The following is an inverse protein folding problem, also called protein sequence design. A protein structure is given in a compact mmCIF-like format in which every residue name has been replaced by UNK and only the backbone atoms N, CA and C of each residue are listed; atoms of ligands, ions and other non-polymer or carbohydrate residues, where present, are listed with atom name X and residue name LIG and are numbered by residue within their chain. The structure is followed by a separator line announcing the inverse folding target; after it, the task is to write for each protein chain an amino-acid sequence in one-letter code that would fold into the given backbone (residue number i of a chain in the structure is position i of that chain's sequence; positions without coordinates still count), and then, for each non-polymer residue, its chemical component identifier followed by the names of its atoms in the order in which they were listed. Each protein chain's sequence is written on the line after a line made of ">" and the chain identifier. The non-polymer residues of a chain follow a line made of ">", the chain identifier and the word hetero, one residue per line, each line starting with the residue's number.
data_IF_333012582801
#
_entry.id   IF_333012582801
#
_cell.length_a   1.000
_cell.length_b   1.000
_cell.length_c   1.000
_cell.angle_alpha   90.00
_cell.angle_beta   90.00
_cell.angle_gamma   90.00
#
_symmetry.space_group_name_H-M   'P 1'
#
loop_
_entity.id
_entity.type
_entity.pdbx_description
1 polymer ?
#
# COMPACT_ATOMS: atom_id res chain seq x y z
N UNK A 1 8.22 24.32 2.75
CA UNK A 1 9.47 23.58 3.38
C UNK A 1 9.31 22.38 2.14
N UNK A 2 10.47 22.62 1.61
CA UNK A 2 10.50 21.20 0.79
C UNK A 2 10.59 19.89 1.42
N UNK A 3 10.02 19.16 0.64
CA UNK A 3 10.18 18.03 1.39
C UNK A 3 11.70 17.00 1.52
N UNK A 4 12.09 17.16 2.97
CA UNK A 4 13.67 16.75 3.39
C UNK A 4 14.29 15.34 2.55
N UNK A 5 15.08 15.80 2.18
CA UNK A 5 15.68 14.61 1.45
C UNK A 5 15.32 13.26 2.37
N UNK A 6 14.92 12.04 1.69
CA UNK A 6 14.86 10.78 2.68
C UNK A 6 15.96 10.42 3.05
N UNK A 7 16.27 10.12 4.37
CA UNK A 7 16.79 9.55 5.14
C UNK A 7 17.46 7.99 4.61
N UNK A 8 18.94 8.70 4.33
CA UNK A 8 20.07 7.23 3.83
C UNK A 8 20.38 6.81 4.79
N UNK A 9 21.14 7.47 6.08
CA UNK A 9 21.51 6.34 7.22
C UNK A 9 20.59 6.19 8.43
N UNK A 10 20.92 4.87 9.31
CA UNK A 10 20.63 4.68 10.69
C UNK A 10 20.09 6.00 11.77
N UNK A 11 21.41 6.90 11.39
CA UNK A 11 21.17 8.11 12.72
C UNK A 11 19.74 9.06 11.71
N UNK A 12 20.34 9.61 10.93
CA UNK A 12 19.04 10.42 10.30
C UNK A 12 17.64 9.70 10.16
N UNK A 13 17.16 8.30 9.79
CA UNK A 13 16.36 7.69 10.06
C UNK A 13 15.22 7.81 11.43
N UNK A 14 16.87 7.42 12.19
CA UNK A 14 16.24 7.33 13.94
C UNK A 14 15.80 8.67 14.06
N UNK A 15 16.25 9.84 13.47
CA UNK A 15 15.85 11.39 13.69
C UNK A 15 14.92 11.31 13.27
N UNK A 16 14.61 11.70 12.11
CA UNK A 16 13.03 11.44 11.57
C UNK A 16 11.90 10.72 12.13
N UNK A 17 12.50 9.55 13.02
CA UNK A 17 11.42 8.86 13.85
C UNK A 17 11.10 9.44 14.86
N UNK A 18 12.21 10.61 15.65
CA UNK A 18 12.09 10.83 16.66
C UNK A 18 11.41 12.10 16.27
N UNK A 19 11.61 12.58 15.81
CA UNK A 19 10.50 14.05 15.04
C UNK A 19 8.87 13.50 14.84
N UNK A 20 8.72 12.23 14.54
CA UNK A 20 7.54 11.71 14.48
C UNK A 20 6.13 11.90 16.11
N UNK A 21 7.34 11.87 17.20
CA UNK A 21 6.80 11.97 18.28
C UNK A 21 6.02 13.73 18.61
N UNK A 22 6.54 14.55 17.79
CA UNK A 22 5.80 15.74 18.23
C UNK A 22 5.46 16.64 16.69
N UNK A 23 5.25 15.35 15.77
CA UNK A 23 4.53 15.84 14.36
C UNK A 23 2.95 16.27 14.49
N UNK A 24 2.38 17.01 13.84
CA UNK A 24 0.89 17.11 14.27
C UNK A 24 0.47 16.07 12.95
N UNK A 25 -0.55 15.85 12.78
CA UNK A 25 -1.50 15.19 12.08
C UNK A 25 -1.57 16.23 11.00
N UNK A 26 -1.64 15.96 9.80
CA UNK A 26 -2.29 16.54 8.49
C UNK A 26 -3.91 16.80 8.38
N UNK A 27 -4.13 15.34 8.65
CA UNK A 27 -5.65 15.38 8.95
C UNK A 27 -5.99 15.11 10.46
N UNK A 28 -7.03 15.92 11.53
CA UNK A 28 -7.52 16.29 12.62
C UNK A 28 -7.09 14.62 13.35
N UNK A 29 -6.22 14.60 14.39
CA UNK A 29 -6.39 13.65 15.02
C UNK A 29 -6.46 13.85 16.45
N UNK A 30 -7.67 13.83 17.13
CA UNK A 30 -8.19 13.69 18.72
C UNK A 30 -7.85 12.76 19.51
N UNK A 31 -6.88 13.01 20.70
CA UNK A 31 -6.87 11.95 21.73
C UNK A 31 -7.86 11.11 21.70
N UNK A 32 -8.14 10.15 22.42
CA UNK A 32 -8.66 8.94 22.24
C UNK A 32 -10.08 9.46 23.62
N UNK A 33 -10.78 9.22 22.79
CA UNK A 33 -12.25 9.15 23.63
C UNK A 33 -12.50 8.30 24.68
N UNK A 34 -13.21 8.47 26.50
CA UNK A 34 -13.30 7.97 26.95
C UNK A 34 -14.28 6.48 26.70
N UNK A 35 -15.13 6.50 25.77
CA UNK A 35 -15.77 5.17 25.22
C UNK A 35 -14.59 4.28 24.20
N UNK A 36 -13.41 4.91 23.58
CA UNK A 36 -12.36 4.59 22.62
C UNK A 36 -11.57 3.58 24.03
N UNK A 37 -10.88 3.79 25.16
CA UNK A 37 -10.10 4.01 25.70
C UNK A 37 -10.93 2.27 26.47
N UNK A 38 -12.61 2.50 26.82
CA UNK A 38 -13.08 1.53 27.28
C UNK A 38 -13.65 0.04 26.69
N UNK A 39 -13.29 0.91 25.20
CA UNK A 39 -13.51 -0.52 23.96
C UNK A 39 -12.86 -1.88 24.06
N UNK A 40 -11.61 -1.50 24.97
CA UNK A 40 -10.77 -2.95 24.60
C UNK A 40 -10.40 -3.21 23.13
N UNK A 41 -10.22 -2.60 22.23
CA UNK A 41 -9.50 -2.43 21.07
C UNK A 41 -8.51 -1.37 20.79
N UNK A 42 -7.60 -2.22 19.79
CA UNK A 42 -6.28 -1.60 19.78
C UNK A 42 -6.65 0.15 18.70
N UNK A 43 -5.52 1.32 19.42
CA UNK A 43 -5.94 2.00 20.00
C UNK A 43 -4.54 2.65 19.13
N UNK A 44 -4.16 2.01 17.95
CA UNK A 44 -3.24 2.65 17.09
C UNK A 44 -3.53 3.37 16.24
N UNK A 45 -2.91 4.38 16.16
CA UNK A 45 -3.18 5.83 15.62
C UNK A 45 -3.70 5.46 13.91
N UNK A 46 -3.21 4.81 13.45
CA UNK A 46 -3.13 4.28 11.97
C UNK A 46 -4.69 3.58 11.89
N UNK A 47 -5.25 2.82 12.94
CA UNK A 47 -6.14 2.53 13.33
C UNK A 47 -6.97 3.35 13.32
N UNK A 48 -7.22 4.46 14.49
CA UNK A 48 -8.01 4.95 14.67
C UNK A 48 -8.32 6.25 13.94
N UNK A 49 -7.66 6.86 13.32
CA UNK A 49 -7.61 7.57 11.75
C UNK A 49 -8.59 7.17 10.97
N UNK A 50 -8.49 5.97 10.33
CA UNK A 50 -9.62 5.51 9.50
C UNK A 50 -11.10 5.17 10.33
N UNK A 51 -10.56 4.74 11.41
CA UNK A 51 -12.06 4.83 11.89
C UNK A 51 -13.00 6.20 12.09
N UNK A 52 -12.40 7.12 12.06
CA UNK A 52 -12.84 8.73 12.51
C UNK A 52 -13.22 9.05 11.11
N UNK A 53 -12.08 8.98 9.87
CA UNK A 53 -12.67 9.73 8.39
C UNK A 53 -12.93 8.76 7.50
N UNK A 54 -12.88 6.97 7.72
CA UNK A 54 -13.44 6.40 6.39
C UNK A 54 -15.00 5.52 6.77
N UNK A 55 -15.16 5.52 5.52
CA UNK A 55 -16.46 4.41 5.77
C UNK A 55 -15.99 2.86 6.36
N UNK A 56 -16.95 2.23 7.20
CA UNK A 56 -16.47 0.70 8.21
C UNK A 56 -16.46 0.06 7.01
N UNK A 57 -16.69 0.22 5.91
CA UNK A 57 -16.87 -0.97 4.65
C UNK A 57 -15.22 -0.60 4.00
N UNK A 58 -14.31 0.62 4.01
CA UNK A 58 -13.42 0.66 3.41
C UNK A 58 -12.36 -0.36 4.21
N UNK A 59 -12.44 -1.25 5.27
CA UNK A 59 -11.50 -1.93 6.24
C UNK A 59 -10.16 -2.05 5.51
N UNK A 60 -9.44 -1.58 6.26
CA UNK A 60 -8.17 -2.06 6.23
C UNK A 60 -7.18 -2.68 6.40
N UNK A 61 -7.73 -3.95 7.47
CA UNK A 61 -6.94 -5.25 8.16
C UNK A 61 -7.57 -6.71 7.05
N UNK A 62 -7.44 -5.61 6.02
CA UNK A 62 -7.12 -6.90 4.42
C UNK A 62 -5.52 -7.26 4.11
N UNK A 63 -5.03 -7.36 4.77
CA UNK A 63 -3.71 -8.16 4.96
C UNK A 63 -3.43 -9.57 5.55
N UNK A 64 -3.10 -10.17 4.34
CA UNK A 64 -2.50 -11.92 4.84
C UNK A 64 -1.97 -11.83 6.06
N UNK A 65 -3.08 -12.54 6.91
CA UNK A 65 -2.83 -12.87 8.31
C UNK A 65 -3.22 -11.91 9.18
N UNK A 66 -3.41 -11.18 8.90
CA UNK A 66 -4.11 -9.86 10.05
C UNK A 66 -5.27 -9.97 10.66
N UNK A 67 -6.36 -10.81 9.68
CA UNK A 67 -8.05 -11.24 10.36
C UNK A 67 -7.72 -11.39 12.05
N UNK A 68 -6.61 -12.58 12.16
CA UNK A 68 -6.79 -12.70 13.92
C UNK A 68 -6.47 -11.57 14.83
N UNK A 69 -5.72 -10.45 14.22
CA UNK A 69 -5.51 -9.33 14.95
C UNK A 69 -6.50 -8.49 15.22
N UNK A 70 -7.36 -8.32 14.19
CA UNK A 70 -8.68 -7.81 13.95
C UNK A 70 -9.27 -8.16 14.99
N UNK A 71 -9.66 -9.25 15.20
CA UNK A 71 -10.87 -9.74 16.38
C UNK A 71 -9.89 -9.68 17.38
N UNK A 72 -9.06 -9.38 17.94
CA UNK A 72 -8.27 -9.40 19.37
C UNK A 72 -8.78 -8.59 20.16
N UNK A 73 -9.25 -9.56 21.24
CA UNK A 73 -10.00 -8.05 22.68
C UNK A 73 -8.75 -8.18 23.35
N UNK A 74 -8.42 -7.00 23.87
CA UNK A 74 -6.92 -6.88 24.70
C UNK A 74 -6.60 -5.57 24.42
N UNK A 75 -7.00 -4.96 23.49
CA UNK A 75 -6.03 -3.54 22.86
C UNK A 75 -5.10 -4.21 22.06
N UNK A 76 -3.80 -3.04 21.60
CA UNK A 76 -2.61 -3.52 20.99
C UNK A 76 -1.84 -4.19 21.38
N UNK A 77 -1.64 -5.08 22.74
CA UNK A 77 -0.93 -6.15 22.97
C UNK A 77 -1.86 -7.63 22.46
N UNK A 78 -2.93 -7.83 22.67
CA UNK A 78 -3.62 -8.80 21.92
C UNK A 78 -3.50 -9.06 20.95
N UNK A 79 -3.62 -7.67 19.98
CA UNK A 79 -3.16 -7.72 18.30
C UNK A 79 -2.02 -8.32 17.69
N UNK A 80 -1.13 -7.70 18.63
CA UNK A 80 0.77 -7.81 18.35
C UNK A 80 0.73 -9.74 18.83
N UNK A 81 -0.18 -10.20 19.98
CA UNK A 81 0.38 -11.62 19.79
C UNK A 81 -0.66 -12.31 18.96
N UNK A 82 -1.59 -12.26 18.81
CA UNK A 82 -2.16 -12.70 17.61
C UNK A 82 -1.86 -12.75 15.91
N UNK A 83 -0.77 -11.37 15.56
CA UNK A 83 0.00 -11.43 14.46
C UNK A 83 1.23 -12.47 14.91
N UNK A 84 2.06 -12.37 15.91
CA UNK A 84 3.07 -13.06 16.46
C UNK A 84 3.11 -14.76 16.35
N UNK A 85 2.01 -15.02 16.72
CA UNK A 85 1.67 -16.37 16.02
C UNK A 85 1.65 -17.49 14.51
N UNK A 86 1.76 -16.36 13.94
CA UNK A 86 1.76 -16.80 12.50
C UNK A 86 2.73 -16.88 12.30
N UNK A 87 2.96 -18.08 11.53
CA UNK A 87 4.52 -18.90 10.85
C UNK A 87 5.34 -18.17 10.18
N UNK A 88 4.99 -16.94 9.28
CA UNK A 88 5.79 -16.59 8.17
C UNK A 88 5.65 -14.47 9.09
N UNK A 89 5.50 -14.81 10.28
CA UNK A 89 5.23 -13.09 10.93
C UNK A 89 6.61 -12.27 10.90
N UNK A 90 7.16 -13.02 11.33
CA UNK A 90 9.13 -11.96 11.26
C UNK A 90 9.51 -12.12 9.96
N UNK A 91 9.35 -12.96 8.82
CA UNK A 91 9.38 -13.07 7.13
C UNK A 91 8.31 -11.80 6.89
N UNK A 92 7.69 -11.86 6.81
CA UNK A 92 6.54 -10.61 6.35
C UNK A 92 7.19 -8.82 6.88
N UNK A 93 7.44 -9.45 8.25
CA UNK A 93 7.60 -7.90 8.89
C UNK A 93 9.30 -7.81 8.43
N UNK A 94 10.01 -8.61 8.37
CA UNK A 94 11.12 -8.07 6.97
C UNK A 94 11.39 -7.49 5.84
N UNK A 95 9.92 -8.44 4.76
CA UNK A 95 9.59 -7.17 3.67
C UNK A 95 8.60 -6.00 4.02
N UNK A 96 7.85 -6.17 5.24
CA UNK A 96 7.07 -4.86 5.08
C UNK A 96 8.43 -3.26 5.53
N UNK A 97 9.34 -3.96 6.73
CA UNK A 97 10.41 -3.37 6.31
C UNK A 97 11.04 -2.72 5.85
N UNK A 98 11.30 -3.49 4.49
CA UNK A 98 11.86 -2.90 3.00
C UNK A 98 11.05 -2.08 2.53
N UNK A 99 9.75 -2.37 2.31
CA UNK A 99 8.41 -1.32 1.61
C UNK A 99 8.90 -0.29 2.47
N UNK A 100 8.53 -0.06 3.31
CA UNK A 100 8.71 0.74 4.76
C UNK A 100 9.83 1.91 4.41
N UNK A 101 10.98 1.35 4.35
CA UNK A 101 12.22 1.94 4.39
C UNK A 101 12.74 2.79 2.45
N UNK A 102 11.69 2.27 1.96
CA UNK A 102 11.82 2.18 0.30
C UNK A 102 11.20 3.48 0.06
N UNK A 103 9.94 3.35 1.02
CA UNK A 103 8.49 4.61 0.64
C UNK A 103 9.52 5.48 2.00
N UNK A 104 10.11 5.29 2.52
CA UNK A 104 10.79 6.48 3.42
C UNK A 104 9.78 6.98 5.13
N UNK A 105 8.68 5.67 5.39
CA UNK A 105 7.51 5.60 6.15
C UNK A 105 8.04 5.41 7.18
N UNK A 106 8.39 6.86 8.07
CA UNK A 106 9.18 6.68 9.65
C UNK A 106 8.03 5.84 10.33
N UNK A 107 6.46 6.20 10.58
CA UNK A 107 5.87 5.56 11.37
C UNK A 107 5.90 4.33 11.23
N UNK A 108 5.78 3.79 10.00
CA UNK A 108 6.04 2.16 9.55
C UNK A 108 7.16 1.37 10.55
N UNK A 109 8.77 1.98 9.91
CA UNK A 109 9.48 1.60 9.90
C UNK A 109 9.63 1.53 12.09
N UNK A 110 9.41 2.37 12.47
CA UNK A 110 9.67 2.36 13.71
C UNK A 110 8.42 1.03 14.64
N UNK A 111 7.63 0.96 13.64
CA UNK A 111 6.75 0.07 14.33
C UNK A 111 7.63 -1.27 13.75
N UNK A 112 7.62 -1.57 12.70
CA UNK A 112 8.57 -2.83 12.24
C UNK A 112 9.84 -2.93 12.73
N UNK A 113 10.59 -2.21 13.18
CA UNK A 113 11.49 -2.94 14.05
C UNK A 113 11.27 -2.83 15.62
N UNK A 114 10.51 -2.39 15.96
CA UNK A 114 9.76 -3.16 17.45
C UNK A 114 9.04 -4.28 16.85
N UNK A 115 8.36 -5.12 16.18
CA UNK A 115 7.73 -6.35 15.56
C UNK A 115 9.02 -7.23 15.84
N UNK A 116 9.91 -6.90 15.13
CA UNK A 116 11.51 -7.73 14.58
C UNK A 116 11.67 -7.76 15.94
N UNK A 117 12.31 -6.83 16.81
CA UNK A 117 12.80 -7.03 17.89
C UNK A 117 11.83 -8.22 18.92
N UNK A 118 10.55 -7.55 18.68
CA UNK A 118 9.97 -8.95 19.50
C UNK A 118 9.69 -10.29 18.85
N UNK A 119 10.02 -10.59 17.72
CA UNK A 119 10.29 -11.35 17.04
C UNK A 119 12.09 -12.70 17.21
N UNK A 120 12.41 -11.44 18.13
CA UNK A 120 14.46 -12.19 18.80
C UNK A 120 15.13 -11.89 17.55
N UNK A 121 14.87 -10.71 16.65
CA UNK A 121 16.17 -9.86 15.84
C UNK A 121 16.19 -9.20 16.61
N UNK A 122 18.25 -9.29 16.44
CA UNK A 122 18.87 -8.22 17.39
C UNK A 122 18.56 -6.89 16.69
N UNK A 123 20.07 -6.07 17.34
CA UNK A 123 19.43 -4.63 16.41
C UNK A 123 20.60 -5.03 15.43
N UNK A 124 21.38 -5.61 15.68
CA UNK A 124 22.29 -5.36 14.26
C UNK A 124 21.91 -6.60 12.94
N UNK A 125 20.98 -7.36 13.20
CA UNK A 125 20.02 -8.28 12.28
C UNK A 125 19.22 -7.43 11.89
N UNK A 126 18.77 -6.21 12.38
CA UNK A 126 17.71 -5.42 11.76
C UNK A 126 18.16 -4.36 10.58
N UNK A 127 19.78 -3.90 11.08
CA UNK A 127 20.49 -2.91 10.71
C UNK A 127 20.84 -3.39 9.40
N UNK A 128 20.88 -4.86 9.52
CA UNK A 128 21.50 -5.84 8.05
C UNK A 128 20.86 -5.53 6.97
N UNK A 129 19.20 -5.30 7.44
CA UNK A 129 18.11 -4.81 6.22
C UNK A 129 18.62 -3.84 5.39
N UNK A 130 19.55 -3.03 5.55
CA UNK A 130 19.92 -1.64 5.39
C UNK A 130 20.96 -2.13 3.76
N UNK A 131 21.74 -3.20 4.19
CA UNK A 131 22.70 -3.81 2.99
C UNK A 131 22.84 -5.12 3.05
N UNK A 132 23.08 -5.92 4.03
CA UNK A 132 23.81 -6.97 4.38
C UNK A 132 22.50 -8.33 4.05
N UNK A 133 21.84 -8.16 2.77
CA UNK A 133 20.71 -9.30 2.62
C UNK A 133 21.53 -10.57 2.23
N UNK A 134 22.48 -11.25 2.04
CA UNK A 134 23.28 -12.07 1.94
C UNK A 134 23.24 -12.95 3.46
N UNK A 135 22.40 -12.40 4.69
CA UNK A 135 22.74 -13.05 5.66
C UNK A 135 21.14 -13.62 5.92
N UNK A 136 19.91 -13.51 4.49
CA UNK A 136 18.98 -14.14 5.16
C UNK A 136 18.56 -14.90 4.16
N UNK A 137 17.94 -16.33 4.29
CA UNK A 137 17.91 -17.17 3.16
C UNK A 137 17.35 -16.56 2.16
N UNK A 138 17.59 -17.59 1.10
CA UNK A 138 17.38 -16.56 -0.56
C UNK A 138 16.13 -16.36 -1.17
N UNK A 139 14.67 -17.33 -0.55
CA UNK A 139 13.48 -17.13 -0.75
C UNK A 139 12.75 -16.07 -0.03
N UNK A 140 13.71 -15.28 1.08
CA UNK A 140 13.76 -14.10 1.84
C UNK A 140 14.32 -12.63 0.97
N UNK A 141 15.47 -13.45 0.22
CA UNK A 141 16.36 -11.95 -0.61
C UNK A 141 15.29 -12.03 -1.69
N UNK A 142 15.10 -12.53 -2.55
CA UNK A 142 13.93 -12.62 -3.55
C UNK A 142 12.88 -12.11 -3.06
N UNK A 143 12.47 -12.46 -2.32
CA UNK A 143 11.08 -11.78 -1.84
C UNK A 143 11.19 -10.08 -0.75
N UNK A 144 12.46 -9.79 -0.78
CA UNK A 144 13.21 -8.17 -0.34
C UNK A 144 13.37 -7.26 -1.40
N UNK A 145 13.75 -8.38 -2.41
CA UNK A 145 14.50 -7.86 -3.89
C UNK A 145 12.82 -7.59 -4.77
N UNK A 146 11.98 -8.35 -4.97
CA UNK A 146 10.23 -7.95 -5.77
C UNK A 146 10.16 -6.76 -4.54
N UNK A 147 9.70 -6.52 -3.11
CA UNK A 147 9.13 -5.68 -2.42
C UNK A 147 10.45 -4.70 -2.86
N UNK A 148 11.42 -3.97 -2.81
CA UNK A 148 11.83 -2.79 -3.05
C UNK A 148 11.30 -2.43 -4.40
N UNK A 149 11.40 -3.51 -5.57
CA UNK A 149 11.23 -3.24 -6.98
C UNK A 149 9.95 -2.71 -7.11
N UNK A 150 8.86 -3.72 -6.93
CA UNK A 150 7.56 -3.12 -6.24
C UNK A 150 7.15 -2.10 -6.21
N UNK A 151 7.53 -1.36 -5.29
CA UNK A 151 7.87 -0.10 -4.31
C UNK A 151 7.99 1.07 -5.06
N UNK A 152 9.74 1.30 -5.59
CA UNK A 152 10.28 2.58 -6.42
C UNK A 152 9.27 2.11 -7.70
N UNK A 153 10.28 1.62 -8.38
CA UNK A 153 9.64 0.96 -10.04
C UNK A 153 8.36 -0.26 -10.43
N UNK A 154 7.31 -0.26 -9.93
CA UNK A 154 6.79 -1.28 -10.52
C UNK A 154 6.18 -2.08 -12.06
N UNK A 155 6.54 -0.90 -12.35
CA UNK A 155 6.32 -0.33 -13.88
C UNK A 155 7.52 -1.59 -14.73
N UNK A 156 8.76 -1.84 -13.89
CA UNK A 156 9.77 -2.53 -14.33
C UNK A 156 9.92 -4.13 -13.09
N UNK A 157 8.34 -4.19 -13.04
CA UNK A 157 8.77 -5.54 -12.73
C UNK A 157 7.96 -6.89 -13.44
N UNK A 158 9.27 -7.49 -14.32
CA UNK A 158 8.43 -8.10 -14.98
C UNK A 158 8.65 -9.80 -14.88
N UNK A 159 8.31 -10.72 -16.10
CA UNK A 159 8.06 -12.38 -15.71
C UNK A 159 9.41 -12.69 -15.28
N UNK A 160 10.79 -12.53 -15.53
CA UNK A 160 11.92 -12.99 -14.99
C UNK A 160 11.70 -12.58 -13.26
N UNK A 161 11.44 -11.70 -12.92
CA UNK A 161 11.44 -11.16 -11.30
C UNK A 161 10.25 -12.22 -10.59
N UNK A 162 8.79 -12.50 -11.54
CA UNK A 162 7.85 -13.08 -11.02
C UNK A 162 8.24 -15.21 -11.27
N UNK A 163 9.41 -15.15 -11.73
CA UNK A 163 10.00 -16.63 -12.00
C UNK A 163 11.00 -16.73 -11.28
N UNK A 164 11.94 -15.61 -10.62
CA UNK A 164 12.78 -15.97 -9.47
C UNK A 164 12.00 -16.24 -8.03
N UNK A 165 10.11 -15.58 -8.23
CA UNK A 165 9.62 -15.68 -6.94
C UNK A 165 9.41 -16.96 -7.05
N UNK A 166 8.78 -17.58 -8.19
CA UNK A 166 7.85 -19.08 -8.34
C UNK A 166 9.30 -20.41 -7.73
N UNK A 167 10.52 -19.87 -8.26
CA UNK A 167 11.56 -20.98 -8.42
C UNK A 167 11.97 -21.37 -6.48
N UNK A 168 11.07 -20.11 -5.67
CA UNK A 168 11.42 -20.58 -4.17
C UNK A 168 9.66 -20.56 -3.45
N UNK A 169 8.93 -20.01 -4.54
CA UNK A 169 7.77 -20.07 -3.70
C UNK A 169 6.56 -20.95 -4.51
N UNK A 170 5.77 -21.81 -4.16
CA UNK A 170 4.68 -22.20 -4.01
C UNK A 170 3.61 -21.25 -5.00
N UNK A 171 2.86 -21.17 -5.70
CA UNK A 171 1.80 -20.30 -6.50
C UNK A 171 0.90 -19.35 -5.98
N UNK A 172 0.39 -20.21 -4.87
CA UNK A 172 -0.47 -20.08 -3.34
C UNK A 172 0.82 -19.00 -2.81
N UNK A 173 1.58 -19.22 -2.22
CA UNK A 173 2.57 -18.55 -1.47
C UNK A 173 3.14 -17.12 -2.02
N UNK A 174 3.19 -17.64 -3.74
CA UNK A 174 3.49 -16.16 -4.83
C UNK A 174 2.45 -15.75 -4.36
N UNK A 175 1.14 -16.00 -4.71
CA UNK A 175 0.33 -14.62 -4.49
C UNK A 175 0.02 -14.14 -3.54
N UNK A 176 0.09 -14.43 -2.20
CA UNK A 176 -0.03 -14.25 -0.96
C UNK A 176 0.90 -13.14 -0.26
N UNK A 177 2.39 -13.46 -0.99
CA UNK A 177 3.55 -12.47 -0.70
C UNK A 177 3.36 -11.54 -1.66
N UNK A 178 2.69 -11.12 -3.09
CA UNK A 178 2.92 -10.06 -3.93
C UNK A 178 1.34 -9.49 -3.49
N UNK A 179 0.35 -10.24 -2.96
CA UNK A 179 -0.97 -9.41 -2.24
C UNK A 179 -0.73 -8.67 -0.93
N UNK A 180 0.92 -9.06 -0.31
CA UNK A 180 1.16 -8.35 0.78
C UNK A 180 1.90 -7.67 0.63
N UNK A 181 2.93 -7.41 -0.28
CA UNK A 181 3.86 -6.10 -0.85
C UNK A 181 2.84 -4.73 -1.26
N UNK A 182 2.04 -5.64 -2.08
CA UNK A 182 1.25 -4.16 -2.37
C UNK A 182 0.09 -4.18 -1.35
N UNK A 183 -0.47 -4.79 -0.52
CA UNK A 183 -0.85 -4.18 0.69
C UNK A 183 0.07 -3.35 1.77
N UNK A 184 1.22 -3.57 1.92
CA UNK A 184 2.27 -2.61 2.65
C UNK A 184 2.36 -1.03 1.89
N UNK A 185 2.47 -1.17 0.85
CA UNK A 185 2.60 -0.07 0.29
C UNK A 185 1.33 1.15 -0.04
N UNK A 186 0.52 0.43 0.14
CA UNK A 186 -1.19 0.92 0.51
C UNK A 186 -0.78 1.51 2.12
N UNK A 187 -0.58 0.90 3.02
CA UNK A 187 -0.48 1.08 4.64
C UNK A 187 0.49 2.53 4.69
N UNK A 188 1.86 2.58 3.66
CA UNK A 188 2.69 3.32 3.49
C UNK A 188 1.93 4.58 3.60
N UNK A 189 1.54 4.16 2.45
CA UNK A 189 0.88 5.57 1.51
C UNK A 189 0.42 6.61 2.17
N UNK A 190 -0.72 5.97 3.40
CA UNK A 190 -2.01 6.49 4.35
C UNK A 190 -0.98 7.18 5.49
N UNK A 191 -0.16 6.10 6.02
CA UNK A 191 0.23 6.64 7.40
C UNK A 191 1.46 7.89 6.81
N UNK A 192 1.79 8.39 5.73
CA UNK A 192 2.90 8.62 5.40
C UNK A 192 2.23 10.20 4.74
N UNK A 193 1.33 10.05 3.97
CA UNK A 193 0.43 11.22 3.30
C UNK A 193 -0.07 11.58 4.78
N UNK A 194 -1.11 10.79 5.46
CA UNK A 194 -1.62 11.66 6.85
C UNK A 194 -0.99 11.96 7.95
N UNK A 195 0.23 11.94 7.66
CA UNK A 195 1.25 12.61 8.69
C UNK A 195 1.13 12.37 10.22
N UNK A 196 0.35 10.80 10.09
CA UNK A 196 0.12 10.37 11.71
C UNK A 196 0.89 10.09 12.62
N UNK A 197 0.89 10.96 13.63
CA UNK A 197 1.95 11.46 15.08
C UNK A 197 2.27 9.64 14.97
N UNK A 198 3.48 9.24 16.10
CA UNK A 198 3.98 8.28 16.55
C UNK A 198 2.99 7.89 17.40
N UNK A 199 2.61 6.40 17.55
CA UNK A 199 1.63 5.95 19.09
C UNK A 199 2.04 6.57 20.42
N UNK A 200 1.78 6.93 21.25
CA UNK A 200 2.10 6.73 22.31
C UNK A 200 2.46 5.52 23.30
N UNK A 201 1.79 4.58 22.88
CA UNK A 201 1.51 3.27 23.18
C UNK A 201 1.45 2.10 21.64
N UNK A 202 2.65 1.45 22.30
CA UNK A 202 2.58 0.38 21.25
C UNK A 202 3.06 -0.93 21.62
N UNK A 203 2.56 -2.36 21.11
CA UNK A 203 2.84 -3.79 21.93
C UNK A 203 2.57 -4.21 22.86
N UNK A 204 1.94 -3.34 23.57
CA UNK A 204 1.22 -3.50 24.90
C UNK A 204 1.60 -3.04 26.30
N UNK A 205 2.86 -1.99 25.99
CA UNK A 205 3.46 -1.35 26.99
C UNK A 205 2.95 0.22 27.27
N UNK A 206 2.84 -0.02 28.45
CA UNK A 206 2.22 2.03 28.69
C UNK A 206 2.94 3.36 27.49
N UNK A 207 4.23 2.89 27.70
CA UNK A 207 4.84 4.17 26.75
C UNK A 207 5.84 2.73 26.06
N UNK A 208 6.14 2.99 24.83
CA UNK A 208 6.55 2.08 23.85
C UNK A 208 8.19 3.36 23.17
N UNK A 209 9.34 3.05 23.73
CA UNK A 209 10.14 3.43 22.80
C UNK A 209 10.35 2.85 21.39
N UNK A 210 9.85 3.47 20.47
CA UNK A 210 10.23 2.84 18.97
C UNK A 210 11.31 3.48 18.64
N UNK A 211 12.69 2.72 18.66
CA UNK A 211 14.24 3.31 18.63
C UNK A 211 14.47 2.43 17.19
N UNK A 212 15.40 2.77 16.72
CA UNK A 212 16.12 2.70 15.81
C UNK A 212 17.77 2.08 16.43
N UNK A 213 17.88 0.93 15.69
CA UNK A 213 19.64 0.71 15.85
C UNK A 213 20.44 1.90 15.22
N UNK A 214 21.60 2.30 15.91
CA UNK A 214 22.34 2.93 15.24
C UNK A 214 23.95 2.73 15.39
N UNK A 215 24.30 1.50 16.33
CA UNK A 215 25.60 1.18 16.30
C UNK A 215 27.00 1.47 15.44
N UNK A 216 27.95 2.08 15.79
CA UNK A 216 28.88 2.76 15.10
C UNK A 216 29.25 2.21 13.90
N UNK A 217 29.10 0.94 13.89
CA UNK A 217 29.72 0.28 12.66
C UNK A 217 28.69 0.01 11.43
N UNK A 218 26.74 0.88 11.87
CA UNK A 218 25.98 1.35 11.26
C UNK A 218 25.85 2.55 10.75
N UNK A 219 26.12 3.17 11.50
CA UNK A 219 25.98 4.90 11.95
C UNK A 219 26.14 5.52 10.16
N UNK A 220 27.43 5.44 9.44
CA UNK A 220 27.37 6.08 8.44
C UNK A 220 27.51 4.97 7.28
N UNK A 221 26.58 3.95 7.40
CA UNK A 221 26.10 3.27 6.54
C UNK A 221 25.28 3.79 5.67
N UNK A 222 24.84 3.93 4.26
CA UNK A 222 23.97 4.57 3.27
C UNK A 222 23.52 3.25 3.41
N UNK A 223 22.05 3.26 3.19
CA UNK A 223 21.10 2.16 2.89
C UNK A 223 20.91 2.39 1.34
N UNK A 224 21.23 1.15 1.30
CA UNK A 224 20.36 0.11 0.01
C UNK A 224 19.46 0.08 -0.77
N UNK A 225 18.70 0.31 0.58
CA UNK A 225 16.97 0.14 0.42
C UNK A 225 16.37 1.47 0.70
N UNK A 226 16.92 2.52 0.97
CA UNK A 226 16.26 3.42 1.47
C UNK A 226 16.00 4.53 -0.49
N UNK A 227 15.41 5.50 -0.62
CA UNK A 227 15.15 5.81 -1.62
C UNK A 227 16.10 6.63 -2.28
N UNK A 228 17.34 6.34 -2.79
CA UNK A 228 18.27 6.17 -3.19
C UNK A 228 18.73 6.29 -4.65
N UNK A 229 17.79 5.39 -5.15
CA UNK A 229 18.17 5.51 -6.85
C UNK A 229 15.76 5.29 -7.40
N UNK A 230 15.39 6.45 -6.98
CA UNK A 230 14.51 6.91 -7.29
C UNK A 230 14.32 7.38 -8.73
N UNK A 231 13.96 6.39 -10.01
CA UNK A 231 14.06 6.98 -10.96
C UNK A 231 12.76 7.89 -11.21
N UNK A 232 12.16 8.52 -11.89
CA UNK A 232 11.04 9.65 -12.25
C UNK A 232 10.58 8.69 -13.12
N UNK A 233 9.87 8.54 -12.78
CA UNK A 233 8.39 7.68 -13.81
C UNK A 233 8.71 8.50 -14.88
N UNK A 234 8.41 7.72 -16.58
CA UNK A 234 8.65 8.33 -17.53
C UNK A 234 7.38 9.10 -17.99
N UNK A 235 6.94 10.05 -18.69
CA UNK A 235 6.00 10.61 -19.51
C UNK A 235 4.89 9.50 -19.38
N UNK A 236 3.73 9.80 -19.72
CA UNK A 236 2.35 8.90 -20.35
C UNK A 236 2.45 8.61 -22.00
N UNK A 237 2.36 7.53 -22.19
CA UNK A 237 2.85 7.28 -23.22
C UNK A 237 1.54 7.40 -24.38
N UNK A 238 2.11 7.31 -25.47
CA UNK A 238 1.30 7.59 -26.89
C UNK A 238 0.43 6.76 -26.53
N UNK A 239 -1.01 7.54 -27.20
CA UNK A 239 -1.85 6.41 -27.15
C UNK A 239 -1.93 5.27 -27.72
N UNK A 240 -1.67 5.42 -28.77
CA UNK A 240 -1.52 4.36 -29.49
C UNK A 240 -0.77 3.09 -28.88
N UNK A 241 0.70 3.36 -28.00
CA UNK A 241 1.06 2.07 -27.25
C UNK A 241 -0.29 2.11 -25.98
N UNK A 242 -0.77 2.92 -25.61
CA UNK A 242 -1.82 2.78 -24.63
C UNK A 242 -2.48 1.13 -24.94
N UNK A 243 -3.12 1.46 -25.87
CA UNK A 243 -4.17 0.60 -26.95
C UNK A 243 -3.68 -0.74 -27.36
N UNK A 244 -2.05 -0.44 -27.38
CA UNK A 244 -1.11 -1.67 -27.50
C UNK A 244 -1.32 -2.40 -26.15
N UNK A 245 -0.85 -1.81 -25.04
CA UNK A 245 -0.64 -2.57 -24.28
C UNK A 245 -1.90 -3.10 -23.72
N UNK A 246 -2.97 -2.44 -23.87
CA UNK A 246 -4.32 -2.53 -23.24
C UNK A 246 -4.84 -4.24 -24.08
N UNK A 247 -4.31 -4.15 -25.24
CA UNK A 247 -4.67 -5.41 -26.10
C UNK A 247 -3.71 -6.96 -25.41
N UNK A 248 -2.11 -6.45 -25.27
CA UNK A 248 -1.65 -7.15 -24.77
C UNK A 248 -1.67 -7.73 -23.18
N UNK A 249 -2.50 -6.80 -22.75
CA UNK A 249 -3.12 -7.65 -21.53
C UNK A 249 -4.26 -8.37 -21.56
N UNK A 250 -4.59 -8.39 -22.73
CA UNK A 250 -6.14 -9.45 -22.54
C UNK A 250 -5.51 -10.65 -23.24
N UNK A 251 -4.41 -10.33 -23.78
CA UNK A 251 -3.42 -11.64 -24.33
C UNK A 251 -2.53 -12.78 -23.10
N UNK A 252 -2.16 -12.06 -22.36
CA UNK A 252 -1.51 -12.59 -21.36
C UNK A 252 -2.35 -13.58 -20.91
N UNK A 253 -1.13 -14.47 -20.32
CA UNK A 253 -1.44 -15.47 -19.23
C UNK A 253 -0.54 -15.43 -18.49
N UNK A 254 -1.37 -15.62 -17.03
CA UNK A 254 -0.30 -14.85 -15.77
C UNK A 254 1.05 -16.50 -15.52
N UNK A 255 1.79 -16.80 -15.50
CA UNK A 255 3.11 -17.30 -15.03
C UNK A 255 2.10 -18.32 -13.65
N UNK A 256 1.80 -17.85 -12.89
CA UNK A 256 1.08 -18.15 -11.68
C UNK A 256 0.06 -18.43 -11.67
N UNK A 257 0.10 -19.86 -11.31
CA UNK A 257 -1.46 -21.19 -11.53
C UNK A 257 -2.53 -20.11 -10.52
N UNK A 258 -3.58 -19.66 -11.19
CA UNK A 258 -4.39 -19.26 -10.36
C UNK A 258 -6.10 -20.12 -10.25
N UNK A 259 -6.54 -20.30 -8.86
CA UNK A 259 -7.73 -20.56 -9.20
C UNK A 259 -8.84 -20.92 -10.38
N UNK A 260 -9.07 -21.84 -10.43
CA UNK A 260 -10.21 -22.59 -11.59
C UNK A 260 -11.55 -21.07 -11.54
N UNK A 261 -12.07 -20.66 -12.69
CA UNK A 261 -13.30 -19.61 -12.64
C UNK A 261 -14.14 -20.41 -11.59
N UNK A 262 -14.71 -21.62 -11.49
CA UNK A 262 -15.82 -22.53 -10.94
C UNK A 262 -15.10 -22.61 -9.47
N UNK A 263 -14.11 -22.47 -9.61
CA UNK A 263 -13.42 -22.68 -7.90
C UNK A 263 -13.67 -20.87 -7.14
N UNK A 264 -13.03 -20.53 -7.53
CA UNK A 264 -13.56 -18.53 -7.42
C UNK A 264 -14.75 -18.32 -7.20
N UNK A 265 -16.00 -18.83 -8.19
CA UNK A 265 -17.12 -18.49 -8.44
C UNK A 265 -18.04 -19.01 -7.14
N UNK A 266 -17.35 -20.62 -6.65
CA UNK A 266 -18.24 -20.91 -5.32
C UNK A 266 -17.85 -19.74 -4.39
N UNK A 267 -16.57 -19.58 -4.29
CA UNK A 267 -16.12 -18.32 -3.08
C UNK A 267 -16.68 -17.19 -2.87
N UNK A 268 -16.81 -16.54 -4.34
CA UNK A 268 -17.71 -15.54 -4.68
C UNK A 268 -18.92 -15.28 -3.93
N UNK A 269 -19.45 -16.65 -4.42
CA UNK A 269 -20.86 -16.71 -4.48
C UNK A 269 -21.42 -16.76 -3.08
N UNK A 270 -20.86 -16.21 -1.94
CA UNK A 270 -21.14 -16.07 -0.39
C UNK A 270 -21.56 -14.21 -0.12
N UNK A 271 -21.22 -13.85 -1.50
CA UNK A 271 -21.03 -12.45 -1.27
C UNK A 271 -21.91 -11.88 -2.16
N UNK A 272 -21.88 -12.25 -3.46
CA UNK A 272 -22.55 -12.03 -4.69
C UNK A 272 -22.34 -13.18 -5.78
N UNK A 273 -23.72 -13.95 -5.41
CA UNK A 273 -23.71 -15.46 -6.47
C UNK A 273 -24.39 -14.63 -7.94
N UNK A 274 -23.83 -16.09 -8.86
CA UNK A 274 -24.02 -15.51 -9.87
C UNK A 274 -23.20 -14.45 -11.07
N UNK A 275 -22.32 -13.98 -10.46
CA UNK A 275 -21.21 -13.05 -10.93
C UNK A 275 -19.50 -14.31 -11.52
N UNK A 276 -19.58 -13.81 -12.56
CA UNK A 276 -18.26 -14.44 -12.93
C UNK A 276 -17.13 -13.66 -11.98
N UNK A 277 -16.34 -14.35 -11.74
CA UNK A 277 -15.24 -13.77 -10.62
C UNK A 277 -14.12 -13.32 -11.82
N UNK A 278 -13.65 -11.85 -11.92
CA UNK A 278 -12.28 -11.79 -12.66
C UNK A 278 -11.39 -12.25 -11.68
N UNK A 279 -10.25 -12.01 -12.85
CA UNK A 279 -9.14 -12.18 -13.11
C UNK A 279 -8.52 -12.06 -11.45
N UNK A 280 -8.50 -10.54 -10.91
CA UNK A 280 -7.96 -10.42 -9.46
C UNK A 280 -8.26 -10.94 -8.39
N UNK A 281 -9.73 -11.31 -8.45
CA UNK A 281 -10.58 -12.30 -7.95
C UNK A 281 -10.12 -13.81 -7.69
N UNK A 282 -10.06 -14.19 -8.79
CA UNK A 282 -9.56 -15.74 -8.91
C UNK A 282 -7.86 -16.02 -7.96
N UNK A 283 -6.67 -14.46 -8.80
CA UNK A 283 -5.88 -14.71 -7.67
C UNK A 283 -6.11 -15.02 -6.55
N UNK A 284 -6.91 -14.19 -5.27
CA UNK A 284 -6.85 -13.72 -4.19
C UNK A 284 -8.06 -14.74 -3.52
N UNK A 285 -8.86 -15.65 -4.70
CA UNK A 285 -9.90 -16.81 -3.95
C UNK A 285 -9.76 -17.33 -3.03
N UNK A 286 -8.30 -18.19 -2.86
CA UNK A 286 -7.59 -19.28 -2.12
C UNK A 286 -7.44 -18.34 -0.95
N UNK A 287 -7.41 -17.21 -0.27
CA UNK A 287 -7.08 -16.90 0.83
C UNK A 287 -8.46 -16.57 1.83
N UNK A 288 -7.98 -16.60 3.20
CA UNK A 288 -9.30 -16.43 4.01
C UNK A 288 -10.08 -14.98 3.72
N UNK A 289 -8.87 -14.16 3.30
CA UNK A 289 -9.66 -12.41 3.20
C UNK A 289 -10.51 -12.52 1.90
N UNK A 290 -10.63 -12.85 0.77
CA UNK A 290 -10.89 -13.14 -0.36
C UNK A 290 -12.23 -12.19 -0.42
N UNK A 291 -13.17 -12.75 0.16
CA UNK A 291 -14.85 -12.22 0.03
C UNK A 291 -14.51 -11.08 1.02
N UNK A 292 -14.14 -10.92 1.80
CA UNK A 292 -13.90 -9.05 2.41
C UNK A 292 -13.21 -8.22 1.49
N UNK A 293 -12.03 -8.47 0.49
CA UNK A 293 -11.52 -7.92 -0.14
C UNK A 293 -12.39 -7.81 -1.26
N UNK A 294 -13.51 -8.21 -2.06
CA UNK A 294 -14.23 -8.43 -2.46
C UNK A 294 -15.22 -6.78 -2.20
N UNK A 295 -15.84 -7.23 -0.82
CA UNK A 295 -16.73 -6.24 -0.37
C UNK A 295 -16.31 -4.99 -0.61
N UNK A 296 -14.94 -4.85 0.22
CA UNK A 296 -14.27 -3.23 0.21
C UNK A 296 -14.21 -2.75 -1.40
N UNK A 297 -13.68 -3.45 -1.95
CA UNK A 297 -13.86 -2.97 -3.22
C UNK A 297 -15.10 -2.89 -4.22
N UNK A 298 -15.34 -3.14 -3.94
CA UNK A 298 -17.55 -3.22 -4.27
C UNK A 298 -17.87 -1.90 -3.50
N UNK A 299 -17.37 -1.72 -2.38
CA UNK A 299 -17.63 -0.33 -1.41
C UNK A 299 -16.67 0.63 -1.51
N UNK A 300 -15.39 0.71 -2.21
CA UNK A 300 -14.83 1.89 -2.65
C UNK A 300 -15.54 2.76 -3.49
N UNK A 301 -16.10 1.67 -4.47
CA UNK A 301 -16.58 2.34 -6.03
C UNK A 301 -18.54 2.72 -5.42
N UNK A 302 -18.76 2.69 -4.90
CA UNK A 302 -20.02 2.70 -3.99
C UNK A 302 -20.56 3.93 -2.96
N UNK A 303 -19.86 3.67 -2.28
CA UNK A 303 -19.36 4.33 -1.04
C UNK A 303 -18.93 5.62 -0.50
N UNK A 304 -18.63 6.38 0.35
CA UNK A 304 -17.75 7.64 0.53
C UNK A 304 -18.26 8.68 0.32
N UNK A 305 -17.45 9.97 1.00
CA UNK A 305 -18.24 11.00 0.67
C UNK A 305 -17.23 11.84 -0.65
N UNK A 306 -16.48 11.71 -0.79
CA UNK A 306 -15.55 11.94 -1.82
C UNK A 306 -16.30 11.46 -3.14
N UNK A 307 -16.32 12.35 -4.66
CA UNK A 307 -17.37 12.21 -5.51
C UNK A 307 -16.91 11.07 -6.39
N UNK A 308 -17.55 10.20 -6.82
CA UNK A 308 -17.36 8.43 -7.26
C UNK A 308 -16.35 9.31 -8.38
N UNK A 309 -16.55 10.16 -9.46
CA UNK A 309 -15.72 10.39 -10.37
C UNK A 309 -14.24 10.55 -10.17
N UNK A 310 -14.42 11.58 -9.15
CA UNK A 310 -13.21 11.54 -8.48
C UNK A 310 -11.88 10.39 -8.28
N UNK A 311 -12.74 9.67 -7.68
CA UNK A 311 -12.52 7.92 -7.23
C UNK A 311 -11.71 7.08 -8.72
N UNK A 312 -12.81 7.74 -9.42
CA UNK A 312 -12.59 6.41 -10.72
C UNK A 312 -11.35 7.30 -11.16
N UNK A 313 -11.22 8.28 -11.58
CA UNK A 313 -9.96 9.34 -12.40
C UNK A 313 -8.84 9.39 -11.48
N UNK A 314 -8.98 9.43 -10.03
CA UNK A 314 -7.69 8.54 -9.12
C UNK A 314 -7.24 7.08 -10.02
N UNK A 315 -8.04 5.79 -10.13
CA UNK A 315 -7.87 4.55 -10.28
C UNK A 315 -7.00 5.11 -11.76
N UNK A 316 -7.80 5.82 -12.93
CA UNK A 316 -6.90 5.63 -13.81
C UNK A 316 -5.35 6.41 -14.24
N UNK A 317 -5.48 7.34 -12.93
CA UNK A 317 -3.95 7.80 -12.95
C UNK A 317 -3.00 7.10 -12.24
N UNK A 318 -3.23 6.61 -10.99
CA UNK A 318 -2.78 5.44 -10.44
C UNK A 318 -2.39 4.23 -11.40
N UNK A 319 -2.90 4.11 -12.26
CA UNK A 319 -2.90 2.45 -13.17
C UNK A 319 -1.78 3.01 -14.25
N UNK A 320 -1.69 4.39 -14.93
CA UNK A 320 -1.34 4.74 -15.70
C UNK A 320 0.33 5.14 -15.25
N UNK A 321 0.22 5.99 -14.27
CA UNK A 321 1.89 6.27 -13.16
C UNK A 321 2.56 4.89 -13.26
N UNK A 322 1.68 3.60 -12.72
CA UNK A 322 2.27 2.57 -12.32
C UNK A 322 2.33 1.62 -13.73
N UNK A 323 1.90 1.89 -14.84
CA UNK A 323 1.75 1.30 -16.02
C UNK A 323 1.35 -0.45 -15.39
N UNK A 324 0.01 -0.41 -14.49
CA UNK A 324 -0.50 -1.51 -14.44
C UNK A 324 -1.55 -1.76 -15.55
N UNK A 325 -1.40 -2.55 -16.50
CA UNK A 325 -2.39 -2.21 -17.59
C UNK A 325 -3.74 -2.95 -17.64
N UNK A 326 -3.36 -4.12 -16.46
CA UNK A 326 -4.81 -4.54 -15.86
C UNK A 326 -5.68 -3.78 -15.16
N UNK A 327 -5.33 -3.44 -14.80
CA UNK A 327 -6.04 -1.92 -13.89
C UNK A 327 -6.45 -0.31 -14.54
N UNK A 328 -6.08 -0.25 -15.34
CA UNK A 328 -5.76 0.52 -16.17
C UNK A 328 -7.08 0.28 -17.47
N UNK A 329 -7.28 -1.03 -17.84
CA UNK A 329 -8.59 -0.86 -18.57
C UNK A 329 -9.41 -1.46 -17.74
N UNK A 330 -9.50 -1.56 -16.66
CA UNK A 330 -10.71 -1.59 -15.65
C UNK A 330 -11.16 -0.31 -15.12
N UNK A 331 -9.90 0.90 -14.98
CA UNK A 331 -10.55 2.05 -14.47
C UNK A 331 -11.04 3.22 -16.09
N UNK A 332 -10.20 2.42 -17.32
CA UNK A 332 -10.57 3.20 -18.80
C UNK A 332 -12.17 3.06 -18.82
N UNK A 333 -12.56 1.60 -18.67
CA UNK A 333 -14.22 0.92 -18.86
C UNK A 333 -14.77 1.59 -17.64
N UNK A 334 -14.82 2.07 -16.97
CA UNK A 334 -15.43 2.54 -15.34
C UNK A 334 -15.47 4.10 -15.84
N UNK A 335 -14.10 5.12 -16.24
CA UNK A 335 -14.26 6.02 -16.76
C UNK A 335 -15.58 6.61 -18.34
N UNK A 336 -15.42 5.66 -19.28
CA UNK A 336 -15.79 5.93 -20.46
C UNK A 336 -17.09 5.69 -20.30
N UNK A 337 -17.62 4.82 -19.19
CA UNK A 337 -19.04 3.85 -19.01
C UNK A 337 -19.95 5.26 -17.95
N UNK A 338 -18.90 6.07 -17.40
CA UNK A 338 -19.16 7.58 -16.13
C UNK A 338 -19.67 8.50 -17.37
N UNK A 339 -19.37 8.40 -18.82
CA UNK A 339 -19.95 9.57 -19.53
C UNK A 339 -18.06 10.47 -19.40
N UNK A 340 -17.13 9.75 -19.19
CA UNK A 340 -15.68 10.96 -19.64
C UNK A 340 -15.34 10.50 -20.68
N UNK A 341 -14.90 11.64 -21.79
CA UNK A 341 -14.85 11.67 -23.13
C UNK A 341 -13.18 10.96 -23.37
N UNK A 342 -13.13 10.16 -24.47
CA UNK A 342 -11.79 8.91 -24.63
C UNK A 342 -10.58 10.06 -24.58
N UNK A 343 -10.81 11.04 -25.37
CA UNK A 343 -9.65 11.77 -25.68
C UNK A 343 -8.83 12.37 -24.76
N UNK A 344 -10.13 12.87 -23.13
CA UNK A 344 -9.26 13.19 -22.33
C UNK A 344 -8.36 12.18 -21.59
N UNK A 345 -7.99 10.94 -21.86
CA UNK A 345 -7.56 9.91 -21.37
C UNK A 345 -6.27 10.14 -21.86
N UNK A 346 -5.88 10.26 -22.87
CA UNK A 346 -4.67 10.26 -24.37
C UNK A 346 -3.37 10.86 -23.59
N UNK A 347 -3.63 12.29 -22.32
CA UNK A 347 -2.34 12.32 -22.01
C UNK A 347 -2.38 12.81 -20.26
N UNK A 348 -1.58 12.88 -19.39
CA UNK A 348 -2.17 13.61 -18.12
C UNK A 348 -2.23 15.08 -18.52
N UNK A 349 -2.07 15.61 -19.42
CA UNK A 349 -2.12 17.32 -19.31
C UNK A 349 -3.84 17.16 -20.12
N UNK A 350 -4.25 16.73 -20.59
CA UNK A 350 -5.60 16.66 -21.13
C UNK A 350 -6.01 16.25 -20.34
N UNK A 351 -6.26 15.33 -19.36
CA UNK A 351 -6.69 14.68 -18.38
C UNK A 351 -7.28 15.72 -17.36
N UNK A 352 -5.87 16.59 -16.98
CA UNK A 352 -5.90 17.29 -16.25
C UNK A 352 -6.50 18.72 -16.27
N UNK A 353 -7.22 18.80 -17.72
CA UNK A 353 -7.57 19.93 -18.21
C UNK A 353 -9.16 19.79 -18.57
N UNK A 354 -9.48 18.51 -18.59
CA UNK A 354 -11.03 18.07 -18.96
C UNK A 354 -11.27 17.97 -17.53
N UNK A 355 -10.67 17.51 -16.20
CA UNK A 355 -11.01 17.88 -15.36
C UNK A 355 -11.65 19.12 -14.82
N UNK A 356 -12.51 19.27 -13.48
CA UNK A 356 -12.74 20.48 -12.55
C UNK A 356 -11.71 21.01 -11.91
N UNK A 357 -12.21 21.96 -11.76
CA UNK A 357 -11.02 22.75 -11.08
C UNK A 357 -10.26 22.23 -9.89
N UNK A 358 -11.80 22.27 -8.74
CA UNK A 358 -11.30 21.58 -7.75
C UNK A 358 -10.90 19.86 -7.61
N UNK A 359 -11.04 19.34 -8.33
CA UNK A 359 -10.61 18.39 -8.31
C UNK A 359 -9.14 18.44 -9.11
N UNK A 360 -8.24 19.03 -9.24
CA UNK A 360 -7.32 18.99 -10.63
C UNK A 360 -6.02 19.12 -9.03
N UNK A 361 -6.33 19.47 -7.73
CA UNK A 361 -5.13 19.17 -7.02
C UNK A 361 -5.31 18.21 -6.49
N UNK A 362 -6.46 17.03 -6.17
CA UNK A 362 -6.71 15.57 -5.89
C UNK A 362 -5.60 15.01 -6.94
N UNK A 363 -6.21 15.06 -8.32
CA UNK A 363 -4.91 14.18 -9.17
C UNK A 363 -3.66 14.60 -9.14
N UNK A 364 -3.27 15.52 -8.88
CA UNK A 364 -1.61 15.95 -8.92
C UNK A 364 -1.37 15.79 -7.53
N UNK A 365 -2.01 15.21 -6.47
CA UNK A 365 -1.72 14.76 -5.32
C UNK A 365 -1.32 13.16 -5.67
N UNK A 366 -2.89 12.80 -6.50
CA UNK A 366 -2.67 11.24 -6.69
C UNK A 366 -1.26 10.40 -7.39
N UNK A 367 -1.50 11.54 -8.36
CA UNK A 367 0.51 11.51 -9.16
C UNK A 367 1.11 11.69 -7.98
N UNK A 368 1.63 12.96 -7.35
CA UNK A 368 2.65 12.51 -6.65
C UNK A 368 3.03 11.45 -5.37
N UNK A 369 1.37 11.11 -4.46
CA UNK A 369 1.34 9.71 -3.97
C UNK A 369 1.46 8.46 -4.35
N UNK A 370 1.41 8.36 -5.73
CA UNK A 370 2.08 6.91 -6.06
C UNK A 370 3.10 6.86 -6.42
N UNK A 371 3.44 7.72 -7.06
CA UNK A 371 5.06 8.05 -7.76
C UNK A 371 6.69 8.38 -6.90
N UNK A 372 5.93 9.82 -5.58
CA UNK A 372 7.21 9.86 -5.15
C UNK A 372 6.63 10.22 -3.32
N UNK A 373 5.91 9.17 -2.79
CA UNK A 373 5.14 9.23 -2.01
C UNK A 373 6.08 10.06 -0.39
N UNK A 374 7.74 9.89 -0.54
CA UNK A 374 8.44 10.01 -0.04
C UNK A 374 8.79 11.92 -0.10
N UNK A 375 7.96 12.20 -0.93
CA UNK A 375 8.07 13.63 -1.12
C UNK A 375 6.65 14.30 -0.75
N UNK A 376 5.95 13.87 -0.71
CA UNK A 376 4.23 14.29 0.39
C UNK A 376 4.50 14.83 1.85
N UNK A 377 4.50 16.20 1.73
CA UNK A 377 4.76 17.00 3.16
C UNK A 377 3.05 17.60 3.21
N UNK A 378 3.33 18.89 4.13
CA UNK A 378 2.63 19.44 4.92
C UNK A 378 1.73 19.99 3.96
N UNK A 379 2.07 20.57 2.31
CA UNK A 379 1.86 21.41 1.98
C UNK A 379 0.31 21.27 0.77
N UNK A 380 1.20 19.85 0.60
CA UNK A 380 0.39 18.83 -0.58
C UNK A 380 -0.73 18.70 0.10
N UNK A 381 -1.01 18.62 1.53
CA UNK A 381 -2.54 17.61 2.36
C UNK A 381 -2.96 19.32 2.46
N UNK A 382 -2.30 20.38 3.00
CA UNK A 382 -2.84 21.78 2.79
C UNK A 382 -3.75 21.98 1.79
N UNK A 383 -3.11 22.27 0.58
CA UNK A 383 -3.34 22.68 -0.84
C UNK A 383 -5.13 21.54 -1.30
N UNK A 384 -5.33 19.89 -0.67
CA UNK A 384 -6.38 19.57 -0.64
C UNK A 384 -7.31 20.05 0.05
N UNK A 385 -7.12 20.31 1.35
CA UNK A 385 -8.38 21.06 2.14
C UNK A 385 -8.46 22.10 2.09
N UNK A 386 -7.84 22.98 0.67
CA UNK A 386 -8.51 24.25 0.66
C UNK A 386 -10.03 24.15 -0.28
N UNK A 387 -10.17 22.85 -0.84
CA UNK A 387 -11.24 22.29 -1.90
C UNK A 387 -12.23 21.23 -0.85
N UNK A 388 -11.36 20.08 -0.24
CA UNK A 388 -12.31 19.02 0.23
C UNK A 388 -12.01 19.05 1.86
N UNK A 389 -13.15 18.51 2.37
CA UNK A 389 -13.13 18.53 3.89
C UNK A 389 -12.26 17.16 4.51
N UNK A 390 -12.05 17.23 5.45
CA UNK A 390 -11.49 16.58 6.74
C UNK A 390 -11.18 14.95 5.91
N UNK A 391 -12.88 14.43 6.06
CA UNK A 391 -13.18 13.22 5.41
C UNK A 391 -13.26 12.97 3.83
N UNK A 392 -13.14 13.88 3.02
CA UNK A 392 -13.04 13.82 1.49
C UNK A 392 -11.63 13.41 1.51
N UNK A 393 -10.60 14.37 2.33
CA UNK A 393 -9.25 14.23 1.69
C UNK A 393 -8.65 12.92 2.15
N UNK A 394 -8.85 11.92 3.79
CA UNK A 394 -9.01 10.92 3.85
C UNK A 394 -9.14 9.97 2.73
N UNK A 395 -10.41 10.42 2.27
CA UNK A 395 -10.65 9.14 1.15
C UNK A 395 -10.30 9.44 0.03
N UNK A 396 -9.27 10.76 -0.31
CA UNK A 396 -8.39 10.77 -1.73
C UNK A 396 -6.96 9.81 -1.21
N UNK A 397 -6.96 10.29 0.03
CA UNK A 397 -5.18 9.21 0.24
C UNK A 397 -5.74 8.00 0.36
N UNK A 398 -6.59 7.46 1.11
CA UNK A 398 -7.36 5.98 0.84
C UNK A 398 -7.05 5.12 -0.58
N UNK A 399 -7.86 5.98 -1.57
CA UNK A 399 -8.29 5.56 -3.03
C UNK A 399 -7.03 5.53 -3.35
N UNK A 400 -5.99 6.59 -3.77
CA UNK A 400 -5.02 6.48 -3.99
C UNK A 400 -3.79 5.37 -3.60
N UNK A 401 -3.80 5.15 -1.92
CA UNK A 401 -3.21 4.35 -1.64
C UNK A 401 -3.81 2.78 -1.63
N UNK A 402 -5.30 2.45 -1.81
CA UNK A 402 -5.73 1.18 -2.25
C UNK A 402 -5.52 0.66 -3.60
N UNK A 403 -5.61 2.11 -4.90
CA UNK A 403 -5.40 1.56 -6.16
C UNK A 403 -3.62 1.10 -6.74
N UNK A 404 -2.92 2.29 -5.52
CA UNK A 404 -1.65 1.70 -6.01
C UNK A 404 -1.16 0.08 -5.55
N UNK A 405 -1.95 -0.20 -4.57
CA UNK A 405 -1.94 -1.72 -4.53
C UNK A 405 -2.42 -2.41 -5.04
N UNK A 406 -3.87 -2.12 -5.53
CA UNK A 406 -4.20 -3.05 -6.78
C UNK A 406 -3.20 -2.96 -8.22
N UNK A 407 -3.01 -2.09 -8.40
CA UNK A 407 -1.95 -1.74 -9.55
C UNK A 407 -0.27 -2.94 -9.23
N UNK A 408 -0.03 -2.74 -8.06
CA UNK A 408 0.95 -4.01 -7.76
C UNK A 408 0.49 -4.77 -7.96
N UNK A 409 0.10 -5.66 -7.11
CA UNK A 409 -0.63 -7.15 -7.13
C UNK A 409 -1.66 -7.73 -8.83
N UNK A 410 -1.70 -6.65 -9.65
CA UNK A 410 -2.62 -7.12 -10.72
C UNK A 410 -1.78 -7.36 -11.57
N UNK A 411 -0.62 -5.90 -11.81
CA UNK A 411 0.44 -6.15 -12.71
C UNK A 411 1.72 -7.17 -12.34
N UNK A 412 1.99 -7.07 -11.37
CA UNK A 412 3.02 -8.37 -10.83
C UNK A 412 2.47 -9.58 -10.98
N UNK A 413 1.71 -9.39 -10.92
CA UNK A 413 0.83 -11.00 -11.16
C UNK A 413 0.65 -11.70 -12.74
N UNK A 414 0.66 -10.04 -13.70
CA UNK A 414 0.83 -10.34 -15.08
C UNK A 414 -1.18 -11.04 -15.18
N UNK A 415 -1.91 -10.31 -14.65
CA UNK A 415 -3.60 -10.67 -15.16
C UNK A 415 -3.83 -10.80 -16.73
N UNK A 416 -4.44 -11.35 -16.96
CA UNK A 416 -5.20 -11.17 -18.07
C UNK A 416 -6.29 -10.11 -18.12
N UNK A 417 -6.48 -9.04 -18.89
CA UNK A 417 -7.54 -8.59 -18.77
C UNK A 417 -8.80 -8.95 -19.73
N UNK A 418 -10.12 -9.09 -18.82
CA UNK A 418 -11.07 -9.89 -19.37
C UNK A 418 -11.97 -9.22 -21.00
N UNK A 419 -11.70 -8.22 -21.14
CA UNK A 419 -12.25 -7.52 -22.37
C UNK A 419 -11.64 -6.11 -23.30
#
# INVERSE_FOLDING_TARGET
>A
MLADDPALTRPEMKARLEALKERTSRIPLPPPTAEELASGKSLVNNGRLRSLYLPPSWNSWLISGWGGARNARGGTAAALSALQQQPDYAFKTRVFWVVSRTNDCQYCLGHQELKLKKAGMTDNEIAALDVQWDLFPAAEQAAMRAARKLTIAPHRFGSSDLQDLRSRFDDARTIDLLYTIARYNAVNRWTSATGIPQDAAFGGEAKTELKSPTAEEWSNRQSGVAPVDVEDRPEWEAWEVVQERLQAARQRQSPVAMPSVETAAVVLAKDTPGVIPPQWFRAISGMPLAVEAWAQRQALLREGRSPQQLRLMIAWITARENRAWYAAGHARARLLASGCPEESLHSFVAFLEAAPADTRSALQFARLLTSHPQQVGDADVAALREHFNDHEVAEIIHVTADSNAFDRMTESLQLQLEF
#
